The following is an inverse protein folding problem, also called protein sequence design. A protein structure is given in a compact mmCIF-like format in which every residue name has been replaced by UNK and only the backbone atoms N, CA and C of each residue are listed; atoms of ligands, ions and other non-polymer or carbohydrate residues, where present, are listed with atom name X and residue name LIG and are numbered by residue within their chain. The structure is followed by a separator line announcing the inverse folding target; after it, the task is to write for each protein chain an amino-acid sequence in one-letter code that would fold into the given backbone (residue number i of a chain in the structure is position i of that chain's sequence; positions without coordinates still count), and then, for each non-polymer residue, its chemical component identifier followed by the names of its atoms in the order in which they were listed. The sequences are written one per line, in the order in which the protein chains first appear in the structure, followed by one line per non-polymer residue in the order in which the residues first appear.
data_IF_474428871366
#
_entry.id   IF_474428871366
#
_cell.length_a   1.000
_cell.length_b   1.000
_cell.length_c   1.000
_cell.angle_alpha   90.00
_cell.angle_beta   90.00
_cell.angle_gamma   90.00
#
_symmetry.space_group_name_H-M   'P 1'
#
loop_
_entity.id
_entity.type
_entity.pdbx_description
1 polymer ?
#
# COMPACT_ATOMS: atom_id res chain seq x y z
N UNK A 1 6.83 -16.15 -32.56
CA UNK A 1 6.23 -16.30 -31.60
C UNK A 1 7.53 -15.91 -30.35
N UNK A 2 7.65 -14.66 -30.04
CA UNK A 2 6.63 -13.80 -29.00
C UNK A 2 7.55 -12.61 -28.36
N UNK A 3 6.88 -11.23 -29.36
CA UNK A 3 8.04 -9.83 -28.40
C UNK A 3 6.56 -9.24 -28.36
N UNK A 4 5.53 -9.64 -27.52
CA UNK A 4 4.10 -9.29 -26.96
C UNK A 4 3.49 -9.25 -25.64
N UNK A 5 4.41 -9.06 -24.79
CA UNK A 5 4.18 -9.11 -23.09
C UNK A 5 3.93 -7.37 -23.11
N UNK A 6 4.58 -6.60 -23.47
CA UNK A 6 5.21 -5.29 -23.06
C UNK A 6 4.19 -3.80 -23.70
N UNK A 7 3.15 -4.26 -25.21
CA UNK A 7 2.94 -3.10 -26.00
C UNK A 7 1.69 -3.34 -25.66
N UNK A 8 0.63 -4.38 -24.93
CA UNK A 8 -0.75 -3.55 -24.95
C UNK A 8 -1.22 -3.00 -23.74
N UNK A 9 -0.44 -1.74 -23.25
CA UNK A 9 -1.50 -0.79 -22.59
C UNK A 9 -1.77 0.56 -23.14
N UNK A 10 -1.88 0.74 -24.45
CA UNK A 10 -2.68 1.70 -24.41
C UNK A 10 -3.48 1.83 -25.82
N UNK A 11 -4.62 2.82 -25.57
CA UNK A 11 -5.83 2.30 -26.01
C UNK A 11 -6.89 1.63 -25.59
N UNK A 12 -8.17 1.99 -25.01
CA UNK A 12 -9.06 2.50 -25.16
C UNK A 12 -9.45 3.17 -24.12
N UNK A 13 -9.66 4.94 -23.78
CA UNK A 13 -10.83 5.66 -23.54
C UNK A 13 -10.72 7.22 -24.13
N UNK A 14 -11.54 7.16 -25.29
CA UNK A 14 -12.05 8.06 -25.55
C UNK A 14 -13.35 8.03 -25.55
N UNK A 15 -14.37 8.99 -24.65
CA UNK A 15 -15.55 8.31 -24.79
C UNK A 15 -16.23 9.00 -22.79
N UNK A 16 -16.94 9.95 -23.58
CA UNK A 16 -17.65 10.06 -22.12
C UNK A 16 -19.17 9.23 -21.97
N UNK A 17 -18.86 8.15 -21.39
CA UNK A 17 -19.52 7.31 -20.20
C UNK A 17 -19.36 7.34 -19.53
N UNK A 18 -19.94 7.37 -18.15
CA UNK A 18 -20.32 7.17 -17.15
C UNK A 18 -20.76 5.70 -16.29
N UNK A 19 -19.90 4.58 -16.59
CA UNK A 19 -19.98 3.05 -16.09
C UNK A 19 -20.29 3.34 -14.77
N UNK A 20 -21.10 2.96 -14.18
CA UNK A 20 -21.36 2.44 -12.67
C UNK A 20 -20.44 1.53 -12.21
N UNK A 21 -19.75 1.72 -10.82
CA UNK A 21 -18.49 0.91 -10.40
C UNK A 21 -19.02 -0.39 -9.66
N UNK A 22 -18.52 -0.86 -9.64
CA UNK A 22 -18.13 -2.55 -8.81
C UNK A 22 -16.77 -2.19 -8.14
N UNK A 23 -17.26 -2.46 -6.64
CA UNK A 23 -16.21 -2.31 -5.54
C UNK A 23 -15.51 -3.97 -5.61
N UNK A 24 -13.94 -3.77 -6.35
CA UNK A 24 -13.67 -4.95 -6.10
C UNK A 24 -11.99 -4.80 -6.06
N UNK A 25 -11.07 -4.59 -4.78
CA UNK A 25 -9.79 -4.66 -4.80
C UNK A 25 -9.29 -6.28 -5.47
N UNK A 26 -8.43 -5.82 -6.58
CA UNK A 26 -7.74 -6.89 -7.40
C UNK A 26 -6.46 -7.15 -6.75
N UNK A 27 -6.19 -8.32 -5.95
CA UNK A 27 -4.72 -8.51 -5.91
C UNK A 27 -4.43 -9.07 -7.22
N UNK A 28 -2.97 -8.91 -7.74
CA UNK A 28 -2.50 -8.97 -9.08
C UNK A 28 -1.37 -9.69 -8.53
N UNK A 29 -1.25 -11.23 -8.32
CA UNK A 29 -0.40 -12.51 -8.03
C UNK A 29 -0.19 -13.13 -9.26
N UNK A 30 0.78 -12.71 -10.04
CA UNK A 30 1.72 -13.41 -11.11
C UNK A 30 2.85 -14.47 -10.73
N UNK A 31 1.93 -15.55 -11.00
CA UNK A 31 2.83 -16.87 -10.55
C UNK A 31 4.49 -16.84 -11.09
N UNK A 32 5.48 -17.90 -10.86
CA UNK A 32 6.86 -17.60 -10.66
C UNK A 32 6.50 -18.84 -11.82
N UNK A 33 7.23 -19.03 -12.97
CA UNK A 33 7.25 -19.87 -14.31
C UNK A 33 7.71 -21.50 -13.69
N UNK A 34 7.02 -22.09 -13.45
CA UNK A 34 7.56 -23.31 -13.23
C UNK A 34 6.76 -24.49 -13.22
N UNK A 35 5.81 -24.52 -13.52
CA UNK A 35 4.50 -25.60 -13.48
C UNK A 35 4.00 -25.82 -14.90
N UNK A 36 4.06 -26.99 -15.53
CA UNK A 36 4.01 -27.02 -16.91
C UNK A 36 2.73 -27.85 -17.15
N UNK A 37 1.29 -27.19 -17.16
CA UNK A 37 -0.25 -27.36 -17.78
C UNK A 37 -0.01 -28.11 -18.90
N UNK A 38 -0.35 -29.46 -19.10
CA UNK A 38 -0.04 -30.25 -20.58
C UNK A 38 -2.14 -30.25 -21.01
N UNK A 39 -1.93 -30.04 -22.02
CA UNK A 39 -3.45 -29.98 -22.63
C UNK A 39 -3.73 -31.36 -23.41
N UNK A 40 -4.90 -31.02 -23.43
CA UNK A 40 -5.37 -32.42 -24.42
C UNK A 40 -6.45 -33.39 -23.78
N UNK A 41 -7.52 -34.12 -23.69
CA UNK A 41 -8.41 -33.97 -24.50
C UNK A 41 -9.97 -34.21 -24.17
N UNK A 42 -10.81 -33.89 -25.25
CA UNK A 42 -11.71 -33.77 -25.90
C UNK A 42 -12.84 -34.80 -27.19
N UNK A 43 -13.69 -35.21 -27.16
CA UNK A 43 -14.70 -35.42 -27.06
C UNK A 43 -16.15 -36.71 -26.92
N UNK A 44 -17.28 -37.08 -26.27
CA UNK A 44 -17.84 -37.98 -26.72
C UNK A 44 -19.02 -38.81 -25.60
N UNK A 45 -20.24 -38.79 -25.17
CA UNK A 45 -21.26 -38.60 -24.79
C UNK A 45 -21.69 -39.30 -23.40
N UNK A 46 -22.15 -38.64 -22.85
CA UNK A 46 -23.55 -39.88 -22.67
C UNK A 46 -23.74 -41.00 -21.52
N UNK A 47 -24.15 -40.33 -20.45
CA UNK A 47 -24.86 -41.29 -19.11
C UNK A 47 -25.24 -40.60 -18.11
N UNK A 48 -26.62 -40.54 -17.59
CA UNK A 48 -26.70 -39.64 -16.50
C UNK A 48 -26.38 -40.85 -15.05
N UNK A 49 -25.35 -40.83 -14.37
CA UNK A 49 -25.84 -41.38 -12.75
C UNK A 49 -25.18 -39.70 -11.48
N UNK A 50 -25.64 -39.68 -10.62
CA UNK A 50 -25.59 -38.78 -9.29
C UNK A 50 -24.70 -38.32 -9.27
N UNK A 51 -24.49 -37.17 -8.65
CA UNK A 51 -23.33 -36.08 -8.10
C UNK A 51 -22.35 -36.93 -6.76
N UNK A 52 -21.53 -37.57 -6.30
CA UNK A 52 -21.13 -37.54 -5.21
C UNK A 52 -19.98 -36.64 -4.45
N UNK A 53 -20.87 -36.09 -3.84
CA UNK A 53 -20.30 -35.16 -2.73
C UNK A 53 -19.12 -35.20 -2.21
N UNK A 54 -17.93 -34.76 -2.29
CA UNK A 54 -16.73 -34.52 -1.82
C UNK A 54 -17.08 -33.57 -0.53
N UNK A 55 -17.09 -34.11 0.70
CA UNK A 55 -17.12 -33.50 1.46
C UNK A 55 -15.42 -33.28 2.27
N UNK A 56 -14.88 -32.30 2.21
CA UNK A 56 -13.72 -32.05 2.79
C UNK A 56 -13.98 -32.11 4.69
N UNK A 57 -13.87 -33.10 5.30
CA UNK A 57 -14.09 -33.24 6.55
C UNK A 57 -12.40 -33.26 7.88
N UNK A 58 -11.87 -32.55 7.66
CA UNK A 58 -10.91 -32.04 8.79
C UNK A 58 -11.47 -32.79 10.37
N UNK A 59 -11.25 -33.87 10.10
CA UNK A 59 -11.10 -34.78 11.67
C UNK A 59 -9.70 -34.10 12.22
N UNK A 60 -9.95 -33.25 13.25
CA UNK A 60 -9.00 -33.20 14.41
C UNK A 60 -9.11 -34.34 15.54
N UNK A 61 -7.51 -35.27 15.39
CA UNK A 61 -7.28 -36.10 16.35
C UNK A 61 -6.83 -35.43 17.53
N UNK A 62 -7.31 -35.78 18.83
CA UNK A 62 -7.15 -34.99 20.27
C UNK A 62 -6.76 -36.83 20.33
N UNK A 63 -5.17 -36.92 21.21
CA UNK A 63 -5.18 -38.02 21.67
C UNK A 63 -4.69 -37.90 23.20
N UNK A 64 -5.75 -38.33 23.83
CA UNK A 64 -5.69 -38.46 24.82
C UNK A 64 -5.14 -39.73 25.96
N UNK A 65 -4.20 -40.09 26.18
CA UNK A 65 -3.65 -41.02 27.17
C UNK A 65 -3.08 -41.03 28.46
N UNK A 66 -4.34 -41.58 29.22
CA UNK A 66 -4.17 -41.88 30.47
C UNK A 66 -3.74 -43.15 30.90
N UNK A 67 -2.18 -43.22 31.36
CA UNK A 67 -2.18 -44.59 32.38
C UNK A 67 -1.37 -44.81 33.98
N UNK A 68 -1.72 -45.42 34.59
CA UNK A 68 -1.26 -45.24 35.90
C UNK A 68 0.22 -46.53 36.03
N UNK A 69 0.91 -45.94 36.79
CA UNK A 69 1.42 -46.63 37.98
C UNK A 69 2.05 -48.23 38.04
N UNK A 70 3.20 -48.61 38.28
CA UNK A 70 4.16 -48.08 39.60
C UNK A 70 5.61 -48.17 39.62
N UNK A 71 5.36 -47.83 40.65
CA UNK A 71 7.06 -47.48 41.56
C UNK A 71 8.07 -48.36 41.15
N UNK A 72 9.70 -47.98 41.29
CA UNK A 72 10.59 -48.33 42.71
C UNK A 72 11.96 -47.66 41.64
N UNK A 73 12.92 -47.25 42.41
CA UNK A 73 14.26 -47.34 42.44
C UNK A 73 14.62 -46.15 41.99
N UNK A 74 15.52 -45.93 44.12
CA UNK A 74 16.52 -44.13 44.17
C UNK A 74 17.59 -44.55 43.44
N UNK A 75 18.01 -43.04 43.37
CA UNK A 75 19.72 -42.71 43.10
C UNK A 75 19.40 -41.07 43.38
N UNK A 76 20.05 -40.67 44.30
CA UNK A 76 20.54 -38.73 44.23
C UNK A 76 21.73 -39.13 44.27
N UNK A 77 22.35 -37.90 42.94
CA UNK A 77 23.67 -37.68 43.22
C UNK A 77 23.87 -36.18 42.56
N UNK A 78 23.99 -35.73 43.74
CA UNK A 78 24.55 -34.30 44.00
C UNK A 78 25.41 -33.67 43.12
N UNK A 79 25.25 -32.36 42.45
CA UNK A 79 26.36 -31.60 41.38
C UNK A 79 25.88 -30.64 42.13
N UNK A 80 27.05 -29.47 42.77
CA UNK A 80 27.13 -27.88 42.92
C UNK A 80 27.73 -27.15 42.05
N UNK A 81 27.06 -26.39 41.74
CA UNK A 81 27.01 -24.87 41.05
C UNK A 81 28.26 -24.74 40.57
N UNK A 82 28.62 -24.46 39.06
CA UNK A 82 29.69 -23.80 38.57
C UNK A 82 29.01 -22.15 37.83
N UNK A 83 30.46 -21.79 38.26
CA UNK A 83 30.16 -20.12 38.30
C UNK A 83 29.66 -19.84 36.57
N UNK A 84 28.86 -19.45 36.26
CA UNK A 84 28.86 -18.81 34.78
C UNK A 84 29.61 -17.43 34.51
N UNK A 85 30.95 -17.03 34.42
CA UNK A 85 30.66 -15.62 33.96
C UNK A 85 30.26 -14.94 32.73
N UNK A 86 29.39 -14.12 32.72
CA UNK A 86 28.45 -13.75 31.60
C UNK A 86 29.30 -12.66 30.63
N UNK A 87 30.31 -13.20 29.26
CA UNK A 87 30.89 -12.28 28.40
C UNK A 87 29.19 -11.83 27.97
N UNK A 88 29.42 -10.38 27.59
CA UNK A 88 28.35 -9.95 26.94
C UNK A 88 29.00 -10.64 24.95
N UNK A 89 28.25 -10.50 23.69
CA UNK A 89 28.76 -10.76 22.45
C UNK A 89 29.40 -9.48 22.13
N UNK A 90 30.05 -8.74 21.73
CA UNK A 90 30.22 -7.83 21.31
C UNK A 90 30.81 -7.80 19.87
N UNK A 91 30.19 -8.89 19.31
CA UNK A 91 30.65 -9.22 17.39
C UNK A 91 29.86 -9.11 16.63
N UNK A 92 29.02 -7.90 16.59
CA UNK A 92 28.27 -7.83 15.46
C UNK A 92 28.47 -6.54 14.72
N UNK A 93 29.14 -5.32 15.54
CA UNK A 93 29.87 -4.46 14.60
C UNK A 93 31.02 -4.67 14.06
N UNK A 94 31.76 -4.90 14.52
CA UNK A 94 33.16 -4.75 13.91
C UNK A 94 32.71 -5.62 12.41
N UNK A 95 32.20 -6.84 12.52
CA UNK A 95 31.55 -7.62 10.95
C UNK A 95 31.36 -6.38 10.13
N UNK A 96 30.58 -5.67 10.42
CA UNK A 96 30.13 -5.06 8.96
C UNK A 96 30.63 -4.21 8.31
N UNK A 97 31.77 -3.40 9.43
CA UNK A 97 32.76 -1.87 9.02
C UNK A 97 33.83 -3.17 7.85
N UNK A 98 34.49 -4.30 8.58
CA UNK A 98 35.15 -4.76 8.16
C UNK A 98 35.12 -5.43 6.51
N UNK A 99 33.83 -6.08 6.34
CA UNK A 99 33.01 -6.22 4.74
C UNK A 99 32.94 -4.94 4.09
N UNK A 100 32.66 -3.75 4.30
CA UNK A 100 32.15 -2.75 3.47
C UNK A 100 33.96 -2.18 3.49
N UNK A 101 34.60 -1.72 4.49
CA UNK A 101 35.86 -1.66 3.82
C UNK A 101 36.85 -2.82 2.77
N UNK A 102 36.03 -4.10 2.36
CA UNK A 102 36.92 -4.65 1.65
C UNK A 102 36.24 -4.98 0.14
N UNK A 103 34.88 -4.54 0.24
CA UNK A 103 33.73 -4.20 -0.83
C UNK A 103 34.58 -2.69 -1.75
N UNK A 104 35.28 -2.18 -0.91
CA UNK A 104 35.31 -0.48 -1.20
C UNK A 104 36.83 -0.81 -1.96
N UNK A 105 37.71 -1.47 -1.29
CA UNK A 105 39.29 -1.81 -1.90
C UNK A 105 39.01 -2.74 -3.14
N UNK A 106 37.85 -3.60 -3.16
CA UNK A 106 37.73 -4.45 -4.39
C UNK A 106 37.05 -3.66 -5.25
N UNK A 107 36.35 -2.86 -5.34
CA UNK A 107 36.05 -1.56 -6.17
C UNK A 107 36.68 -0.44 -6.87
N UNK A 108 38.01 -0.63 -6.02
CA UNK A 108 39.32 0.40 -6.21
C UNK A 108 38.41 2.25 -6.02
N UNK A 109 37.18 2.14 -5.19
CA UNK A 109 36.49 3.92 -4.72
C UNK A 109 36.83 4.44 -3.64
N UNK A 110 36.99 5.70 -3.65
CA UNK A 110 36.82 6.40 -2.43
C UNK A 110 35.78 6.25 -1.56
N UNK A 111 36.10 6.69 0.07
CA UNK A 111 34.73 6.15 0.69
C UNK A 111 33.83 7.00 0.55
N UNK A 112 33.29 7.73 -0.29
CA UNK A 112 32.03 8.99 0.25
C UNK A 112 30.80 8.40 0.07
N UNK A 113 30.81 6.79 -0.32
CA UNK A 113 29.45 5.85 -0.20
C UNK A 113 28.97 5.78 0.55
N UNK A 114 27.56 6.26 0.84
CA UNK A 114 26.36 5.38 2.03
C UNK A 114 26.17 4.24 1.23
N UNK A 115 26.38 3.56 1.96
CA UNK A 115 26.00 2.10 2.36
C UNK A 115 25.85 1.34 3.71
N UNK A 116 24.71 1.00 3.73
CA UNK A 116 24.31 0.09 5.17
C UNK A 116 24.07 -1.43 4.96
N UNK A 117 24.45 -1.93 4.01
CA UNK A 117 24.38 -3.10 3.44
C UNK A 117 23.35 -3.18 2.05
N UNK A 118 22.30 -2.95 2.06
CA UNK A 118 21.13 -2.98 2.27
C UNK A 118 20.62 -2.29 0.62
N UNK A 119 21.46 -1.03 0.78
CA UNK A 119 21.35 0.37 0.03
C UNK A 119 22.53 0.74 -0.48
N UNK A 120 22.96 0.92 -1.82
CA UNK A 120 24.32 1.43 -2.49
C UNK A 120 23.91 2.77 -2.72
N UNK A 121 24.42 3.77 -2.28
CA UNK A 121 24.19 4.79 -3.26
C UNK A 121 25.29 5.36 -3.82
N UNK A 122 25.43 6.55 -4.77
CA UNK A 122 26.59 6.52 -5.64
C UNK A 122 26.41 8.16 -5.52
N UNK A 123 27.94 8.48 -5.48
CA UNK A 123 28.15 10.43 -5.89
C UNK A 123 27.08 10.85 -7.21
N UNK A 124 27.00 10.11 -8.11
CA UNK A 124 26.21 11.11 -9.13
C UNK A 124 24.74 10.80 -8.55
N UNK A 125 24.31 9.95 -7.99
CA UNK A 125 22.93 10.60 -7.89
C UNK A 125 22.25 8.98 -8.18
N UNK A 126 22.91 7.97 -8.71
CA UNK A 126 22.80 6.52 -8.99
C UNK A 126 22.18 5.69 -7.34
N UNK A 127 21.30 4.97 -7.32
CA UNK A 127 21.54 4.18 -6.00
C UNK A 127 20.87 2.56 -6.70
N UNK A 128 21.11 1.61 -5.48
CA UNK A 128 20.73 0.59 -6.18
C UNK A 128 20.31 -0.21 -4.69
N UNK A 129 18.94 -0.83 -4.86
CA UNK A 129 18.37 -1.62 -3.72
C UNK A 129 18.10 -3.16 -3.50
N UNK A 130 18.68 -3.76 -2.90
CA UNK A 130 18.73 -5.14 -2.69
C UNK A 130 18.16 -6.04 -1.31
N UNK A 131 17.85 -7.19 -1.32
CA UNK A 131 16.90 -7.92 -0.25
C UNK A 131 17.58 -8.15 0.94
N UNK A 132 19.11 -8.53 0.96
CA UNK A 132 19.99 -9.00 1.73
C UNK A 132 21.39 -8.34 1.91
N UNK A 133 21.03 -7.01 1.03
CA UNK A 133 22.62 -6.22 1.19
C UNK A 133 23.90 -7.00 0.50
N UNK A 134 23.58 -8.00 0.28
CA UNK A 134 25.08 -8.72 0.06
C UNK A 134 25.44 -8.96 -1.56
N UNK A 135 25.50 -7.86 -2.28
CA UNK A 135 25.90 -7.75 -3.45
C UNK A 135 24.80 -7.59 -4.80
N UNK A 136 23.46 -8.64 -4.27
CA UNK A 136 22.73 -8.53 -5.57
C UNK A 136 21.71 -7.28 -5.02
N UNK A 137 21.62 -6.58 -6.46
CA UNK A 137 20.67 -5.67 -6.31
C UNK A 137 19.03 -5.71 -7.08
N UNK A 138 18.22 -5.91 -6.90
CA UNK A 138 16.85 -6.24 -7.63
C UNK A 138 16.44 -4.59 -7.87
N UNK A 139 16.70 -3.38 -7.83
CA UNK A 139 16.46 -2.16 -8.58
C UNK A 139 17.10 -1.59 -8.85
N UNK A 140 17.39 -0.65 -9.66
CA UNK A 140 18.66 0.41 -9.97
C UNK A 140 17.77 1.35 -10.24
N UNK A 141 18.66 2.72 -10.09
CA UNK A 141 17.96 4.34 -10.13
C UNK A 141 17.32 4.22 -11.22
N UNK A 142 16.57 4.96 -11.24
CA UNK A 142 16.04 5.47 -12.78
C UNK A 142 16.63 6.98 -12.53
N UNK A 143 16.05 8.25 -13.91
CA UNK A 143 16.36 9.62 -13.82
C UNK A 143 15.05 10.07 -12.38
N UNK A 144 16.02 11.11 -12.03
CA UNK A 144 14.73 12.01 -11.11
C UNK A 144 14.28 13.17 -12.68
N UNK A 145 12.63 12.91 -12.06
CA UNK A 145 11.50 13.12 -12.96
C UNK A 145 10.99 14.23 -12.64
N UNK A 146 10.94 15.78 -12.90
CA UNK A 146 9.92 16.84 -12.90
C UNK A 146 8.96 17.30 -13.73
N UNK A 147 7.82 17.27 -14.08
CA UNK A 147 6.97 17.81 -14.83
C UNK A 147 6.51 19.33 -14.10
N UNK A 148 7.02 20.04 -15.82
CA UNK A 148 6.46 21.49 -15.71
C UNK A 148 5.71 22.30 -16.90
N UNK A 149 4.78 23.16 -16.75
CA UNK A 149 4.02 23.63 -17.78
C UNK A 149 4.10 22.68 -18.96
N UNK A 150 3.60 21.18 -18.46
CA UNK A 150 3.12 20.04 -19.94
C UNK A 150 4.11 19.78 -20.37
N UNK A 151 5.93 19.66 -20.01
CA UNK A 151 7.00 19.45 -19.70
C UNK A 151 7.16 18.52 -19.33
N UNK A 152 8.14 17.28 -19.70
CA UNK A 152 8.94 16.38 -18.48
C UNK A 152 10.07 16.60 -18.82
N UNK A 153 11.10 16.92 -17.44
CA UNK A 153 12.39 17.07 -17.39
C UNK A 153 12.64 16.24 -16.46
N UNK A 154 13.97 15.78 -17.19
CA UNK A 154 14.57 14.36 -16.21
C UNK A 154 16.29 14.31 -16.08
N UNK A 155 16.44 13.67 -15.62
CA UNK A 155 18.16 13.85 -15.44
C UNK A 155 18.67 12.74 -16.78
N UNK A 156 18.16 12.14 -17.33
CA UNK A 156 18.95 11.33 -18.15
C UNK A 156 18.80 12.32 -19.83
N UNK A 157 17.82 12.90 -19.71
CA UNK A 157 17.49 13.63 -21.14
C UNK A 157 18.24 14.97 -21.45
N UNK A 158 18.89 15.32 -20.05
CA UNK A 158 19.32 16.30 -19.79
C UNK A 158 18.55 17.74 -18.87
N UNK A 159 17.14 17.26 -19.27
CA UNK A 159 16.10 18.38 -18.63
C UNK A 159 16.24 18.94 -17.47
N UNK A 160 16.57 18.05 -16.39
CA UNK A 160 17.24 18.10 -14.93
C UNK A 160 18.36 18.42 -14.36
N UNK A 161 19.38 19.11 -14.08
CA UNK A 161 20.88 18.79 -13.79
C UNK A 161 21.18 19.16 -12.44
N UNK A 162 21.57 17.74 -11.74
CA UNK A 162 22.04 17.39 -10.53
C UNK A 162 23.27 18.75 -9.76
N UNK A 163 22.55 19.88 -9.27
CA UNK A 163 23.62 21.13 -8.96
C UNK A 163 24.44 20.53 -8.36
N UNK A 164 24.27 20.22 -7.15
CA UNK A 164 24.95 19.66 -5.72
C UNK A 164 25.07 18.51 -5.19
N UNK A 165 25.63 17.46 -4.67
CA UNK A 165 25.23 16.82 -3.63
C UNK A 165 26.03 16.79 -2.59
N UNK A 166 25.11 16.63 -1.20
CA UNK A 166 25.63 17.18 0.01
C UNK A 166 26.03 15.74 0.56
N UNK A 167 26.96 15.69 0.83
CA UNK A 167 27.70 14.40 1.93
C UNK A 167 27.19 14.91 3.28
N UNK A 168 26.80 13.88 3.97
CA UNK A 168 25.38 13.38 4.74
C UNK A 168 25.03 13.74 6.25
N UNK A 169 24.26 14.56 6.51
CA UNK A 169 23.58 14.92 7.60
C UNK A 169 23.29 13.64 8.57
N UNK A 170 23.22 13.73 9.96
CA UNK A 170 22.84 12.75 10.62
C UNK A 170 21.92 13.60 11.68
N UNK A 171 21.16 12.45 12.19
CA UNK A 171 19.94 13.33 13.69
C UNK A 171 19.62 11.76 14.01
N UNK A 172 18.45 12.58 14.90
CA UNK A 172 17.31 11.43 15.86
C UNK A 172 16.25 11.56 15.20
N UNK A 173 15.14 10.54 15.09
CA UNK A 173 13.86 11.27 14.82
C UNK A 173 12.72 10.24 15.35
N UNK A 174 11.78 9.88 15.04
CA UNK A 174 11.14 8.74 15.32
C UNK A 174 11.10 7.37 15.04
N UNK A 175 11.87 7.42 13.95
CA UNK A 175 12.08 6.14 13.61
C UNK A 175 13.98 6.05 13.94
N UNK A 176 14.56 6.35 14.64
CA UNK A 176 15.82 6.21 15.48
C UNK A 176 16.77 7.17 14.63
N UNK A 177 18.52 6.64 14.74
CA UNK A 177 19.38 7.31 14.23
C UNK A 177 19.20 7.14 12.70
N UNK A 178 19.20 8.57 11.72
CA UNK A 178 19.18 8.78 10.71
C UNK A 178 20.78 9.24 9.98
N UNK A 179 20.75 8.89 9.17
CA UNK A 179 21.76 9.78 8.24
C UNK A 179 21.22 10.31 6.44
N UNK A 180 21.77 10.55 6.16
CA UNK A 180 20.83 11.08 4.88
C UNK A 180 22.06 11.92 3.70
N UNK A 181 21.33 11.84 2.31
CA UNK A 181 21.87 11.52 0.97
C UNK A 181 20.78 13.09 0.51
N UNK A 182 21.68 13.95 0.26
CA UNK A 182 20.93 15.25 -0.68
C UNK A 182 20.74 15.57 -2.17
N UNK A 183 20.15 15.28 -2.62
CA UNK A 183 20.44 16.13 -4.25
C UNK A 183 19.62 16.74 -4.57
N UNK A 184 20.01 18.13 -5.18
CA UNK A 184 19.94 19.15 -5.66
C UNK A 184 19.17 19.47 -6.80
N UNK A 185 18.42 19.11 -7.72
CA UNK A 185 18.16 19.36 -9.07
C UNK A 185 17.53 20.55 -9.34
N UNK A 186 18.05 21.40 -10.49
CA UNK A 186 17.47 22.98 -10.87
C UNK A 186 18.10 22.97 -12.78
N UNK A 187 16.29 23.18 -12.40
CA UNK A 187 16.26 24.00 -13.86
C UNK A 187 15.38 25.23 -14.43
N UNK A 188 15.62 25.85 -14.61
CA UNK A 188 14.39 27.76 -14.90
C UNK A 188 13.61 27.87 -13.63
N UNK A 189 14.14 28.04 -13.03
CA UNK A 189 13.46 28.41 -11.49
C UNK A 189 12.67 27.02 -10.88
N UNK A 190 12.65 25.89 -11.70
CA UNK A 190 12.37 25.01 -10.92
C UNK A 190 13.20 23.74 -9.91
N UNK A 191 12.93 23.60 -8.86
CA UNK A 191 13.78 23.19 -7.76
C UNK A 191 13.03 21.92 -7.49
N UNK A 192 13.70 20.86 -7.54
CA UNK A 192 13.52 19.36 -6.65
C UNK A 192 14.65 19.33 -5.93
N UNK A 193 14.33 19.06 -4.13
CA UNK A 193 15.15 18.37 -3.39
C UNK A 193 14.51 16.87 -2.87
N UNK A 194 15.92 16.21 -3.72
CA UNK A 194 15.41 14.80 -3.31
C UNK A 194 16.36 14.35 -2.13
N UNK A 195 15.72 13.22 -1.00
CA UNK A 195 17.04 13.04 -0.13
C UNK A 195 16.49 11.48 0.26
N UNK A 196 17.72 10.57 0.48
CA UNK A 196 17.63 9.58 0.69
C UNK A 196 17.90 9.08 2.42
N UNK A 197 17.20 8.87 3.08
CA UNK A 197 17.23 8.63 4.26
C UNK A 197 17.13 7.36 4.81
N UNK A 198 18.08 6.62 5.24
CA UNK A 198 18.74 5.34 5.95
C UNK A 198 18.68 5.81 7.83
N UNK A 199 18.73 4.41 8.24
CA UNK A 199 18.67 4.12 9.33
C UNK A 199 19.51 3.10 10.23
N UNK A 200 20.99 3.09 9.87
CA UNK A 200 21.73 1.75 10.14
C UNK A 200 21.84 1.09 11.39
N UNK A 201 21.32 1.94 12.42
CA UNK A 201 21.72 1.30 13.73
C UNK A 201 20.43 0.89 14.22
N UNK A 202 19.20 1.71 14.04
CA UNK A 202 17.85 1.69 14.54
C UNK A 202 17.04 0.95 13.79
N UNK A 203 17.06 1.09 12.26
CA UNK A 203 16.26 -0.13 11.31
C UNK A 203 16.82 -0.40 10.28
N UNK A 204 17.94 -1.03 10.16
CA UNK A 204 18.66 -1.25 8.73
C UNK A 204 18.20 -1.32 7.64
N UNK A 205 16.47 -2.06 7.85
CA UNK A 205 16.16 -2.58 6.93
C UNK A 205 15.00 -1.98 5.76
N UNK A 206 15.40 -0.30 5.99
CA UNK A 206 14.24 0.35 5.79
C UNK A 206 15.41 1.91 5.11
N UNK A 207 14.45 2.84 3.80
CA UNK A 207 15.09 3.82 3.31
C UNK A 207 13.52 4.37 3.36
N UNK A 208 14.10 5.94 3.32
CA UNK A 208 12.87 6.44 3.63
C UNK A 208 13.55 7.57 2.18
N UNK A 209 12.60 7.75 1.13
CA UNK A 209 12.67 8.73 0.16
C UNK A 209 12.23 9.83 0.45
N UNK A 210 12.60 11.02 0.00
CA UNK A 210 12.19 12.08 0.50
C UNK A 210 11.85 13.40 -1.33
N UNK A 211 10.93 14.11 -1.24
CA UNK A 211 10.95 14.74 -2.00
C UNK A 211 10.62 16.31 -1.42
N UNK A 212 11.12 17.16 -1.83
CA UNK A 212 10.65 19.08 -1.95
C UNK A 212 10.74 19.82 -3.25
N UNK A 213 9.49 20.01 -3.01
CA UNK A 213 9.38 20.47 -4.78
C UNK A 213 8.92 22.03 -5.02
N UNK A 214 9.28 22.75 -6.17
CA UNK A 214 9.05 24.24 -5.91
C UNK A 214 8.49 24.31 -7.60
N UNK A 215 7.65 24.88 -7.88
CA UNK A 215 7.36 24.83 -9.31
C UNK A 215 7.10 23.98 -10.27
N UNK A 216 6.12 22.58 -10.00
CA UNK A 216 6.18 21.57 -10.70
C UNK A 216 4.61 21.58 -11.27
N UNK A 217 4.14 21.03 -12.21
CA UNK A 217 2.78 21.20 -12.63
C UNK A 217 2.75 20.05 -13.63
N UNK A 218 1.66 18.71 -13.87
CA UNK A 218 1.79 18.23 -14.97
C UNK A 218 0.92 18.36 -15.61
N UNK A 219 1.30 17.52 -17.14
CA UNK A 219 0.53 17.93 -18.43
C UNK A 219 -1.50 17.42 -17.99
N UNK A 220 -1.23 16.59 -17.20
CA UNK A 220 -2.42 15.50 -17.08
C UNK A 220 -2.82 15.00 -15.26
N UNK A 221 -3.92 14.50 -15.38
CA UNK A 221 -3.66 13.76 -14.07
C UNK A 221 -3.63 12.25 -14.14
N UNK A 222 -3.32 12.12 -15.02
CA UNK A 222 -2.88 10.41 -15.10
C UNK A 222 -1.93 10.32 -15.58
N UNK A 223 -1.04 11.52 -14.41
CA UNK A 223 0.66 11.09 -14.31
C UNK A 223 1.02 11.97 -13.42
N UNK A 224 2.42 11.40 -12.72
CA UNK A 224 2.63 12.03 -11.22
C UNK A 224 3.60 13.41 -12.16
N UNK A 225 3.46 14.35 -10.90
CA UNK A 225 4.35 15.85 -11.52
C UNK A 225 5.67 15.91 -11.39
N UNK A 226 6.02 14.65 -10.46
CA UNK A 226 7.43 14.60 -9.97
C UNK A 226 7.78 12.70 -10.08
N UNK A 227 9.00 12.09 -10.26
CA UNK A 227 9.90 10.89 -10.01
C UNK A 227 10.79 10.98 -8.62
N UNK A 228 10.39 10.65 -7.65
CA UNK A 228 11.52 10.10 -6.70
C UNK A 228 10.93 9.26 -5.93
N UNK A 229 11.59 7.71 -5.15
CA UNK A 229 12.34 7.36 -5.93
C UNK A 229 11.88 6.79 -7.38
N UNK A 230 12.81 6.58 -8.20
CA UNK A 230 12.43 6.04 -9.56
C UNK A 230 12.92 4.73 -9.70
N UNK A 231 13.04 3.68 -10.58
CA UNK A 231 13.67 2.71 -10.90
C UNK A 231 13.51 2.15 -12.40
N UNK A 232 14.48 1.70 -13.13
CA UNK A 232 14.29 0.55 -14.17
C UNK A 232 13.78 -0.37 -14.45
N UNK A 233 13.10 -0.83 -14.87
CA UNK A 233 12.19 -2.48 -14.77
C UNK A 233 12.92 -3.03 -15.62
N UNK A 234 13.99 -2.21 -17.07
CA UNK A 234 13.97 -3.44 -18.03
C UNK A 234 15.58 -4.02 -17.51
N UNK A 235 16.07 -3.77 -16.50
CA UNK A 235 17.11 -4.15 -15.90
C UNK A 235 17.06 -5.48 -14.86
N UNK A 236 15.77 -6.08 -14.84
CA UNK A 236 15.01 -7.28 -13.58
C UNK A 236 14.98 -8.27 -15.01
N UNK A 237 16.10 -9.22 -15.02
CA UNK A 237 16.49 -10.43 -16.02
C UNK A 237 15.15 -10.40 -16.29
N UNK A 238 14.87 -10.67 -17.94
CA UNK A 238 13.31 -11.35 -18.16
C UNK A 238 13.10 -12.84 -17.63
N UNK A 239 14.58 -13.86 -17.32
CA UNK A 239 14.11 -15.13 -16.60
C UNK A 239 14.82 -14.84 -15.02
N UNK A 240 14.25 -13.72 -14.92
CA UNK A 240 14.48 -13.76 -12.51
C UNK A 240 13.50 -14.29 -12.38
N UNK A 241 13.82 -15.26 -11.19
CA UNK A 241 12.86 -16.01 -10.29
C UNK A 241 11.70 -14.89 -9.23
N UNK A 242 11.76 -13.31 -9.76
CA UNK A 242 11.35 -12.38 -9.19
C UNK A 242 9.89 -12.72 -9.20
N UNK A 243 9.00 -12.71 -8.44
CA UNK A 243 7.23 -12.58 -8.18
C UNK A 243 7.04 -11.18 -7.90
N UNK A 244 6.03 -10.85 -8.11
CA UNK A 244 5.66 -9.39 -7.62
C UNK A 244 4.22 -9.44 -7.19
N UNK A 245 3.69 -8.53 -6.38
CA UNK A 245 2.55 -8.78 -5.47
C UNK A 245 2.12 -6.54 -5.39
N UNK A 246 1.12 -6.27 -6.07
CA UNK A 246 0.87 -4.88 -5.88
C UNK A 246 -0.45 -4.79 -5.72
N UNK A 247 -1.11 -3.86 -4.98
CA UNK A 247 -3.02 -4.01 -4.22
C UNK A 247 -3.09 -2.61 -5.55
N UNK A 248 -4.39 -3.42 -6.26
CA UNK A 248 -4.84 -2.24 -7.20
C UNK A 248 -6.14 -1.99 -7.21
N UNK A 249 -6.86 -0.95 -6.87
CA UNK A 249 -8.33 -0.37 -6.88
C UNK A 249 -8.40 0.81 -7.29
N UNK A 250 -9.31 1.19 -7.73
CA UNK A 250 -9.61 2.50 -8.04
C UNK A 250 -9.80 3.63 -6.90
N UNK A 251 -9.77 3.06 -5.59
CA UNK A 251 -9.88 3.67 -4.35
C UNK A 251 -8.63 4.25 -3.00
N UNK A 252 -7.55 2.71 -3.74
CA UNK A 252 -6.51 2.50 -3.15
C UNK A 252 -4.84 3.28 -2.93
N UNK A 253 -5.44 4.40 -3.71
CA UNK A 253 -4.04 4.90 -4.89
C UNK A 253 -4.18 3.91 -5.57
N UNK A 254 -3.33 4.26 -7.23
CA UNK A 254 -3.02 3.64 -7.72
C UNK A 254 -1.96 2.75 -7.24
N UNK A 255 -1.61 1.84 -7.23
CA UNK A 255 -0.49 0.46 -7.70
C UNK A 255 0.28 0.97 -6.49
N UNK A 256 -0.26 0.78 -5.21
CA UNK A 256 0.60 0.78 -3.72
C UNK A 256 0.20 0.01 -2.75
N UNK A 257 1.07 -0.84 -1.82
CA UNK A 257 2.16 -1.25 -2.08
C UNK A 257 2.63 -1.81 -3.56
N UNK A 258 3.84 -2.04 -3.67
CA UNK A 258 4.56 -2.86 -4.60
C UNK A 258 5.11 -3.79 -3.52
N UNK A 259 5.70 -4.81 -4.09
CA UNK A 259 6.11 -5.95 -3.45
C UNK A 259 6.84 -6.91 -4.16
N UNK A 260 7.50 -6.79 -4.28
CA UNK A 260 9.00 -7.57 -5.26
C UNK A 260 9.53 -8.67 -4.27
N UNK A 261 9.20 -9.97 -4.45
CA UNK A 261 9.94 -11.34 -3.64
C UNK A 261 10.65 -12.21 -4.79
N UNK A 262 11.28 -13.24 -3.83
CA UNK A 262 11.98 -14.42 -4.46
C UNK A 262 11.42 -15.68 -4.03
N UNK A 263 11.95 -16.66 -4.43
CA UNK A 263 11.02 -17.89 -3.61
C UNK A 263 12.17 -18.28 -2.08
N UNK A 264 13.44 -17.81 -1.99
CA UNK A 264 14.66 -17.85 -0.79
C UNK A 264 14.31 -17.20 0.35
N UNK A 265 12.87 -15.91 0.21
CA UNK A 265 12.47 -15.10 1.20
C UNK A 265 12.83 -13.70 1.15
N UNK A 266 13.70 -13.26 0.06
CA UNK A 266 13.98 -12.31 -0.30
C UNK A 266 12.93 -11.07 -0.85
N UNK A 267 12.68 -9.66 -0.28
CA UNK A 267 11.58 -9.07 -0.35
C UNK A 267 12.13 -7.50 -0.49
N UNK A 268 11.71 -6.77 -1.29
CA UNK A 268 11.74 -5.42 -1.38
C UNK A 268 10.48 -5.06 -1.37
N UNK A 269 9.46 -3.86 -0.42
CA UNK A 269 8.31 -3.74 -0.47
C UNK A 269 8.52 -1.95 -0.40
N UNK A 270 7.75 -1.64 -1.27
CA UNK A 270 7.72 0.07 -1.07
C UNK A 270 6.48 0.96 -1.57
N UNK A 271 6.12 2.02 -1.00
CA UNK A 271 4.63 2.27 -0.53
C UNK A 271 5.17 3.98 -0.35
N UNK A 272 4.21 5.04 -0.52
CA UNK A 272 3.75 6.20 -0.15
C UNK A 272 4.21 6.09 1.66
N UNK A 273 4.64 6.95 2.50
CA UNK A 273 4.57 7.13 3.69
C UNK A 273 3.49 7.82 4.43
N UNK A 274 3.56 8.92 3.06
CA UNK A 274 3.00 10.79 3.63
C UNK A 274 1.95 10.54 2.63
N UNK A 275 1.20 11.29 2.62
CA UNK A 275 0.41 12.13 1.67
C UNK A 275 -0.33 10.88 0.83
N UNK A 276 -0.77 9.98 1.51
CA UNK A 276 -1.13 8.82 0.93
C UNK A 276 -2.35 8.79 0.28
N UNK A 277 -2.93 10.04 0.05
CA UNK A 277 -4.25 10.79 -0.34
C UNK A 277 -3.61 11.63 -1.95
N UNK A 278 -2.82 11.77 -1.93
CA UNK A 278 -1.98 12.67 -3.29
C UNK A 278 -0.46 12.25 -4.15
N UNK A 279 -0.48 10.71 -3.53
CA UNK A 279 0.50 10.08 -3.45
C UNK A 279 -0.02 8.98 -4.52
N UNK A 280 1.34 8.64 -5.71
CA UNK A 280 0.58 7.58 -7.26
C UNK A 280 2.13 7.18 -7.41
N UNK A 281 1.85 5.81 -8.09
CA UNK A 281 2.85 4.96 -8.88
C UNK A 281 2.74 5.48 -10.06
N UNK A 282 3.38 5.86 -11.05
CA UNK A 282 3.42 6.53 -12.58
C UNK A 282 4.85 4.97 -13.14
N UNK A 283 4.46 4.54 -13.85
CA UNK A 283 5.29 4.04 -15.00
C UNK A 283 5.28 4.24 -16.45
N UNK A 284 6.18 5.27 -17.02
CA UNK A 284 6.36 5.78 -17.83
C UNK A 284 7.97 4.77 -18.97
N UNK A 285 7.24 4.37 -19.82
CA UNK A 285 8.05 3.05 -20.21
C UNK A 285 8.41 2.12 -19.22
N UNK A 286 9.82 1.92 -18.94
CA UNK A 286 10.33 1.24 -18.40
C UNK A 286 10.68 1.70 -16.76
N UNK A 287 10.46 3.23 -16.58
CA UNK A 287 11.13 3.91 -15.30
C UNK A 287 9.34 3.68 -14.89
N UNK A 288 9.76 3.21 -13.31
CA UNK A 288 8.91 3.20 -12.31
C UNK A 288 8.86 4.17 -11.38
N UNK A 289 7.96 5.33 -11.33
CA UNK A 289 8.10 6.55 -10.48
C UNK A 289 7.11 6.64 -9.79
N UNK A 290 7.20 6.67 -8.21
CA UNK A 290 7.10 7.57 -7.27
C UNK A 290 6.91 8.91 -7.04
N UNK A 291 5.55 9.49 -6.60
CA UNK A 291 5.49 11.00 -6.56
C UNK A 291 4.03 11.37 -6.31
N UNK A 292 3.58 12.41 -6.92
CA UNK A 292 2.36 13.34 -6.03
C UNK A 292 1.94 13.21 -7.32
N UNK A 293 0.42 12.55 -7.65
CA UNK A 293 -0.87 13.00 -8.77
C UNK A 293 -0.17 14.11 -9.58
N UNK A 294 -0.83 14.00 -10.56
CA UNK A 294 -0.57 15.16 -11.73
C UNK A 294 -1.60 16.60 -11.59
N UNK A 295 -2.54 15.96 -11.09
CA UNK A 295 -3.98 16.87 -11.20
C UNK A 295 -3.58 17.80 -10.02
N UNK A 296 -2.49 17.26 -8.93
CA UNK A 296 -2.34 18.87 -8.30
C UNK A 296 -1.49 19.78 -9.03
N UNK A 297 -2.47 21.17 -8.69
CA UNK A 297 -2.36 22.29 -9.10
C UNK A 297 -1.05 23.47 -8.46
N UNK A 298 -0.96 23.32 -7.56
CA UNK A 298 -0.01 24.04 -6.32
C UNK A 298 -0.05 23.05 -5.01
N UNK A 299 1.64 23.12 -4.79
CA UNK A 299 2.20 22.42 -3.74
C UNK A 299 1.74 23.92 -2.50
N UNK A 300 1.89 23.58 -0.96
CA UNK A 300 1.81 24.42 -0.37
C UNK A 300 3.19 25.13 0.10
N UNK A 301 4.01 25.64 0.60
CA UNK A 301 5.72 26.27 0.98
C UNK A 301 6.02 25.22 1.59
N UNK A 302 6.78 24.47 1.82
CA UNK A 302 7.81 22.83 2.44
C UNK A 302 6.96 22.27 2.48
N UNK A 303 5.77 22.00 1.51
CA UNK A 303 5.39 20.49 1.59
C UNK A 303 6.32 19.30 0.90
N UNK A 304 6.29 18.38 1.84
CA UNK A 304 7.11 17.19 1.31
C UNK A 304 6.22 15.86 0.67
N UNK A 305 6.88 15.13 0.50
CA UNK A 305 6.09 13.59 -0.16
C UNK A 305 7.63 12.73 0.48
N UNK A 306 7.11 11.32 1.27
CA UNK A 306 7.62 11.10 1.09
C UNK A 306 7.24 9.43 0.76
N UNK A 307 8.37 8.38 0.28
CA UNK A 307 8.40 7.08 0.30
C UNK A 307 9.02 6.37 1.19
N UNK A 308 8.25 4.69 1.15
CA UNK A 308 9.25 4.63 1.98
C UNK A 308 9.40 2.96 1.96
N UNK A 309 10.94 2.17 1.35
CA UNK A 309 10.87 1.02 1.00
C UNK A 309 11.78 0.43 2.59
N UNK A 310 10.86 -0.97 2.16
CA UNK A 310 11.39 -2.40 3.10
C UNK A 310 12.32 -3.00 2.28
N UNK A 311 13.17 -3.46 3.08
CA UNK A 311 14.67 -4.93 2.67
C UNK A 311 14.19 -5.66 3.87
N UNK A 312 14.44 -7.03 2.87
CA UNK A 312 14.53 -8.25 4.27
C UNK A 312 14.81 -9.30 3.24
N UNK A 313 15.02 -10.50 4.31
CA UNK A 313 14.61 -11.85 3.73
C UNK A 313 14.12 -12.68 4.32
N UNK A 314 13.38 -12.18 5.02
CA UNK A 314 12.08 -13.55 5.99
C UNK A 314 10.49 -13.29 5.56
N UNK A 315 10.69 -13.40 4.10
CA UNK A 315 9.40 -13.36 3.26
C UNK A 315 8.65 -12.27 3.10
N UNK A 316 7.42 -12.20 2.41
CA UNK A 316 6.60 -11.32 2.33
C UNK A 316 5.66 -10.67 3.68
N UNK A 317 5.32 -12.19 4.17
CA UNK A 317 4.79 -11.52 5.43
C UNK A 317 5.25 -11.26 6.73
N UNK A 318 6.64 -11.18 6.74
CA UNK A 318 7.36 -10.43 7.62
C UNK A 318 7.34 -8.81 6.99
N UNK A 319 7.71 -8.61 6.01
CA UNK A 319 7.47 -7.35 5.12
C UNK A 319 6.43 -6.42 5.75
N UNK A 320 5.13 -6.87 5.70
CA UNK A 320 4.12 -6.48 5.81
C UNK A 320 4.07 -5.90 7.21
N UNK A 321 4.48 -7.28 8.57
CA UNK A 321 4.34 -7.04 9.17
C UNK A 321 5.52 -5.54 9.82
N UNK A 322 6.52 -5.60 9.56
CA UNK A 322 8.02 -4.54 9.71
C UNK A 322 7.29 -3.48 9.21
N UNK A 323 6.49 -3.28 7.75
CA UNK A 323 6.27 -1.88 6.63
C UNK A 323 5.20 -1.49 7.98
N UNK A 324 4.64 -2.25 8.29
CA UNK A 324 3.36 -1.87 9.42
C UNK A 324 3.83 -1.46 10.50
N UNK A 325 5.08 -1.64 11.04
CA UNK A 325 5.09 -1.53 12.13
C UNK A 325 5.82 0.03 12.36
N UNK A 326 6.15 0.22 10.92
CA UNK A 326 7.04 1.55 10.83
C UNK A 326 6.45 2.29 10.89
N UNK A 327 4.99 2.48 9.90
CA UNK A 327 4.07 3.53 9.46
C UNK A 327 3.74 4.07 10.39
N UNK A 328 3.19 2.59 11.86
CA UNK A 328 2.74 3.27 13.33
C UNK A 328 3.59 4.03 14.22
N UNK A 329 4.72 3.43 13.80
CA UNK A 329 5.79 3.76 14.75
C UNK A 329 5.92 5.66 14.47
N UNK A 330 5.89 6.14 12.64
CA UNK A 330 5.89 7.33 12.24
C UNK A 330 4.61 8.38 12.96
N UNK A 331 3.48 7.44 13.15
CA UNK A 331 2.35 8.41 12.84
C UNK A 331 1.42 7.79 14.83
N UNK A 332 2.62 7.60 15.40
CA UNK A 332 2.26 7.32 16.83
C UNK A 332 1.18 6.67 17.45
N UNK A 333 0.90 5.77 16.00
CA UNK A 333 -0.43 4.70 16.19
C UNK A 333 0.06 3.27 17.08
N UNK A 334 -0.22 3.69 18.53
CA UNK A 334 0.29 2.47 19.61
C UNK A 334 -0.56 1.27 18.95
N UNK A 335 -0.27 0.07 19.84
CA UNK A 335 -1.44 -1.15 19.49
C UNK A 335 -2.82 -0.58 20.22
N UNK A 336 -2.33 0.10 21.59
CA UNK A 336 -3.93 0.68 22.22
C UNK A 336 -4.27 1.26 21.27
N UNK A 337 -3.92 2.23 20.50
CA UNK A 337 -4.52 3.10 19.62
C UNK A 337 -5.47 2.20 18.51
N UNK A 338 -4.76 1.40 18.22
CA UNK A 338 -5.15 0.84 16.95
C UNK A 338 -6.10 0.18 17.57
N UNK A 339 -6.07 -0.66 18.94
CA UNK A 339 -7.35 -2.36 19.19
C UNK A 339 -8.55 -0.94 19.73
N UNK A 340 -8.42 0.46 20.26
CA UNK A 340 -9.21 1.29 20.50
C UNK A 340 -10.00 1.50 18.93
N UNK A 341 -9.57 2.01 18.22
CA UNK A 341 -10.76 1.93 16.76
C UNK A 341 -10.93 1.18 16.06
N UNK A 342 -10.17 0.17 16.10
CA UNK A 342 -10.80 -1.35 15.52
C UNK A 342 -11.61 -2.02 16.63
N UNK A 343 -12.09 -1.40 17.55
CA UNK A 343 -13.08 -1.87 18.39
C UNK A 343 -14.24 -0.72 18.23
N UNK A 344 -14.01 0.33 17.96
CA UNK A 344 -14.89 1.10 17.45
C UNK A 344 -15.60 1.01 16.25
N UNK A 345 -15.09 0.56 15.36
CA UNK A 345 -14.97 0.14 13.60
C UNK A 345 -15.45 -0.85 13.50
N UNK A 346 -16.57 -1.07 13.53
CA UNK A 346 -18.07 -2.02 12.98
C UNK A 346 -17.35 -2.93 11.70
N UNK A 347 -17.38 -1.97 10.53
CA UNK A 347 -16.65 -2.39 9.35
C UNK A 347 -15.72 -3.34 9.33
N UNK A 348 -14.45 -2.92 9.67
CA UNK A 348 -13.62 -3.72 9.85
C UNK A 348 -13.15 -4.78 10.60
N UNK A 349 -14.38 -5.04 11.87
CA UNK A 349 -14.53 -6.10 13.08
C UNK A 349 -15.35 -7.05 12.46
N UNK A 350 -15.88 -6.76 12.35
CA UNK A 350 -17.26 -8.07 12.00
C UNK A 350 -18.20 -7.71 10.25
N UNK A 351 -18.48 -9.32 10.02
CA UNK A 351 -19.57 -9.72 9.03
C UNK A 351 -20.67 -8.55 8.47
N UNK A 352 -20.45 -7.71 7.85
CA UNK A 352 -21.52 -6.99 7.42
C UNK A 352 -22.44 -7.49 6.21
N UNK A 353 -23.67 -6.57 5.88
CA UNK A 353 -24.24 -6.85 4.85
C UNK A 353 -24.56 -5.92 4.16
N UNK A 354 -23.64 -5.79 2.81
CA UNK A 354 -23.76 -4.60 1.68
C UNK A 354 -24.98 -4.76 0.77
N UNK A 355 -25.50 -3.83 -0.01
CA UNK A 355 -26.91 -4.01 -0.62
C UNK A 355 -26.83 -3.05 -1.71
N UNK A 356 -27.08 -3.11 -3.24
CA UNK A 356 -26.52 -2.43 -3.95
C UNK A 356 -27.59 -2.21 -5.03
N UNK A 357 -28.20 -1.15 -5.46
CA UNK A 357 -29.10 -0.42 -6.46
C UNK A 357 -30.37 -0.95 -6.87
N UNK A 358 -30.54 -1.93 -5.78
CA UNK A 358 -31.71 -2.51 -6.70
C UNK A 358 -32.81 -3.00 -5.19
N UNK A 359 -34.01 -3.30 -5.04
CA UNK A 359 -34.93 -3.83 -4.40
C UNK A 359 -35.53 -4.66 -5.33
N UNK A 360 -35.94 -5.77 -4.14
CA UNK A 360 -36.84 -6.58 -4.10
C UNK A 360 -38.25 -6.47 -5.43
N UNK A 361 -38.89 -7.15 -5.85
CA UNK A 361 -39.66 -6.95 -6.89
C UNK A 361 -41.04 -6.42 -5.91
N UNK A 362 -41.49 -5.29 -6.34
CA UNK A 362 -42.57 -4.61 -5.38
C UNK A 362 -42.53 -4.07 -3.74
N UNK A 363 -40.69 -4.15 -4.04
CA UNK A 363 -40.48 -3.66 -2.41
C UNK A 363 -40.08 -2.38 -2.44
N UNK A 364 -39.98 -1.20 -1.57
CA UNK A 364 -38.79 -0.36 -1.38
C UNK A 364 -37.83 -0.64 -0.68
N UNK A 365 -36.70 0.28 -0.75
CA UNK A 365 -35.62 -0.53 -0.02
C UNK A 365 -35.47 -0.70 1.54
N UNK A 366 -36.52 -0.38 2.33
CA UNK A 366 -36.72 -0.66 3.36
C UNK A 366 -36.94 -1.94 4.01
N UNK A 367 -38.18 -2.32 3.12
CA UNK A 367 -38.85 -3.61 2.94
C UNK A 367 -37.43 -4.85 2.92
N UNK A 368 -36.84 -4.51 1.78
CA UNK A 368 -35.91 -5.26 1.38
C UNK A 368 -34.34 -5.26 1.96
N UNK A 369 -33.96 -4.62 3.04
CA UNK A 369 -32.77 -4.59 3.90
C UNK A 369 -33.64 -5.07 5.44
N UNK A 370 -34.93 -5.29 5.54
CA UNK A 370 -35.55 -5.88 6.48
C UNK A 370 -35.59 -7.33 6.41
N UNK A 371 -36.16 -7.86 4.91
CA UNK A 371 -35.90 -9.06 4.66
C UNK A 371 -34.44 -9.47 4.54
N UNK A 372 -33.54 -9.25 4.00
CA UNK A 372 -32.23 -9.36 4.14
C UNK A 372 -31.71 -9.48 5.45
N UNK A 373 -31.72 -8.67 6.44
CA UNK A 373 -32.08 -8.90 8.10
C UNK A 373 -32.19 -10.54 8.63
N UNK A 374 -33.52 -10.53 7.90
CA UNK A 374 -34.56 -11.35 8.49
C UNK A 374 -34.03 -13.09 7.98
N UNK A 375 -33.56 -13.00 6.38
CA UNK A 375 -32.90 -13.96 5.90
C UNK A 375 -31.58 -14.75 6.60
N UNK A 376 -30.98 -13.66 7.00
CA UNK A 376 -29.83 -13.27 7.84
C UNK A 376 -30.08 -14.28 9.33
N UNK A 377 -31.38 -13.65 9.55
CA UNK A 377 -31.35 -14.53 11.06
C UNK A 377 -32.11 -15.58 11.13
N UNK A 378 -32.73 -15.99 9.51
CA UNK A 378 -33.08 -17.35 9.58
C UNK A 378 -31.77 -18.24 8.78
N UNK A 379 -30.80 -18.22 8.50
CA UNK A 379 -29.64 -18.91 8.03
C UNK A 379 -28.82 -18.62 9.10
N UNK A 380 -28.93 -18.16 10.59
CA UNK A 380 -28.17 -17.39 11.84
C UNK A 380 -26.48 -17.05 11.25
N UNK A 381 -26.88 -16.36 10.04
CA UNK A 381 -25.45 -15.48 9.72
C UNK A 381 -25.79 -14.10 10.55
N UNK A 382 -24.17 -13.95 11.32
CA UNK A 382 -24.61 -13.21 12.90
C UNK A 382 -24.32 -11.48 11.72
N UNK A 383 -24.72 -10.86 10.87
CA UNK A 383 -24.08 -9.80 10.40
C UNK A 383 -24.61 -8.81 11.63
N UNK A 384 -23.45 -7.84 11.85
CA UNK A 384 -23.80 -7.22 12.95
C UNK A 384 -23.81 -5.28 12.76
N UNK A 385 -24.04 -5.53 11.30
CA UNK A 385 -24.49 -3.65 10.74
C UNK A 385 -24.89 -4.08 9.36
N UNK A 386 -25.68 -3.04 9.06
CA UNK A 386 -25.88 -2.54 7.46
C UNK A 386 -25.52 -1.82 6.81
N UNK A 387 -24.72 -1.96 5.57
CA UNK A 387 -24.29 -1.13 4.73
C UNK A 387 -25.04 -0.72 4.09
N UNK A 388 -25.14 0.97 3.81
CA UNK A 388 -25.92 1.63 2.72
C UNK A 388 -25.10 2.06 1.51
N UNK A 389 -24.67 2.24 0.63
CA UNK A 389 -24.46 2.62 -0.68
C UNK A 389 -24.44 3.66 -0.87
N UNK A 390 -24.21 4.44 -2.34
CA UNK A 390 -24.44 5.51 -2.52
C UNK A 390 -25.56 6.17 -2.62
N UNK A 391 -26.43 5.52 -3.13
CA UNK A 391 -27.67 5.24 -3.65
C UNK A 391 -29.34 6.14 -3.03
N UNK A 392 -28.82 6.84 -1.72
CA UNK A 392 -29.75 6.94 -0.22
C UNK A 392 -29.71 8.66 -0.03
N UNK A 393 -28.91 9.37 -0.73
CA UNK A 393 -28.73 10.73 -0.67
C UNK A 393 -28.83 11.71 -1.74
N UNK A 394 -29.23 12.78 -2.09
CA UNK A 394 -29.62 13.68 -3.21
C UNK A 394 -28.15 13.88 -3.75
N UNK A 395 -28.06 13.60 -4.82
CA UNK A 395 -26.67 14.09 -5.54
C UNK A 395 -26.71 15.09 -7.17
N UNK A 396 -25.79 15.82 -7.25
CA UNK A 396 -25.66 17.10 -8.13
C UNK A 396 -25.45 16.02 -9.86
N UNK A 397 -25.21 16.55 -10.80
CA UNK A 397 -25.78 15.93 -12.07
C UNK A 397 -23.94 15.34 -11.73
N UNK A 398 -23.00 15.53 -11.41
CA UNK A 398 -21.79 14.85 -11.55
C UNK A 398 -21.52 13.83 -10.43
N UNK A 399 -22.53 13.51 -9.55
CA UNK A 399 -23.01 12.32 -8.79
C UNK A 399 -22.48 12.46 -7.72
N UNK A 400 -21.89 13.80 -7.23
CA UNK A 400 -21.56 14.58 -5.79
C UNK A 400 -22.60 14.75 -4.86
N UNK A 401 -22.47 14.92 -3.45
CA UNK A 401 -22.97 14.76 -2.43
C UNK A 401 -23.96 15.94 -2.73
N UNK A 402 -24.80 16.62 -2.45
CA UNK A 402 -25.28 17.81 -2.42
C UNK A 402 -25.67 18.04 -0.69
N UNK A 403 -26.56 17.10 -0.01
CA UNK A 403 -26.89 16.90 1.04
C UNK A 403 -26.88 15.54 1.68
N UNK A 404 -26.32 15.19 2.88
CA UNK A 404 -26.43 13.59 3.45
C UNK A 404 -27.89 13.54 4.47
N UNK A 405 -28.44 13.85 3.59
CA UNK A 405 -29.85 13.58 4.02
C UNK A 405 -30.69 11.96 3.18
N UNK A 406 -31.33 11.38 3.94
CA UNK A 406 -32.39 10.54 3.20
C UNK A 406 -33.40 11.25 2.36
N UNK A 407 -33.34 10.34 1.15
CA UNK A 407 -34.37 11.15 0.64
C UNK A 407 -35.23 10.18 0.67
N UNK A 408 -36.64 11.02 0.30
CA UNK A 408 -38.25 10.32 1.00
C UNK A 408 -38.80 9.17 -0.37
N UNK A 409 -38.11 9.21 -1.50
CA UNK A 409 -38.53 8.83 -2.26
C UNK A 409 -37.74 6.93 -1.91
N UNK A 410 -36.61 7.23 -1.36
CA UNK A 410 -35.67 6.19 -0.81
C UNK A 410 -36.06 5.05 0.30
N UNK A 411 -36.56 5.65 1.40
CA UNK A 411 -36.48 6.02 2.68
C UNK A 411 -37.66 6.97 3.08
N UNK A 412 -38.78 6.52 2.87
CA UNK A 412 -40.12 7.59 3.18
C UNK A 412 -40.38 7.70 4.54
N UNK A 413 -39.65 7.14 5.29
CA UNK A 413 -39.51 6.85 7.46
C UNK A 413 -38.65 7.32 7.67
N UNK A 414 -37.24 7.74 6.63
CA UNK A 414 -36.34 7.79 7.27
C UNK A 414 -35.31 7.50 7.52
N UNK A 415 -34.12 7.32 7.80
CA UNK A 415 -32.93 6.20 8.24
C UNK A 415 -33.12 5.98 9.65
N UNK A 416 -34.19 6.54 10.62
CA UNK A 416 -34.06 6.53 12.02
C UNK A 416 -35.49 5.13 12.08
N UNK A 417 -36.52 5.27 11.14
CA UNK A 417 -37.27 4.09 11.16
C UNK A 417 -36.03 2.88 10.74
N UNK A 418 -35.70 3.10 9.62
CA UNK A 418 -34.79 1.86 8.98
C UNK A 418 -34.06 1.19 10.48
N UNK A 419 -33.28 2.12 10.88
CA UNK A 419 -32.44 1.81 11.95
C UNK A 419 -33.10 0.49 13.14
N UNK A 420 -34.33 1.81 13.50
CA UNK A 420 -35.54 0.78 14.87
C UNK A 420 -35.88 -0.26 14.35
N UNK A 421 -36.23 -0.75 12.75
CA UNK A 421 -36.96 -1.82 12.01
C UNK A 421 -35.55 -3.39 12.05
N UNK A 422 -34.28 -2.45 11.67
CA UNK A 422 -33.04 -3.40 11.31
C UNK A 422 -32.35 -3.83 12.93
N UNK A 423 -32.77 -3.08 13.71
CA UNK A 423 -31.63 -3.52 15.23
C UNK A 423 -30.58 -3.30 15.08
N UNK A 424 -29.69 -3.01 13.60
CA UNK A 424 -28.43 -2.73 13.72
C UNK A 424 -27.81 -1.72 13.29
N UNK A 425 -26.57 -1.19 13.93
CA UNK A 425 -26.16 0.03 13.66
C UNK A 425 -25.65 -0.02 11.84
N UNK A 426 -25.90 1.15 11.07
CA UNK A 426 -25.93 1.32 9.66
C UNK A 426 -24.32 2.01 9.49
N UNK A 427 -24.16 1.34 8.75
CA UNK A 427 -22.99 2.10 8.12
C UNK A 427 -22.99 2.55 6.70
N UNK A 428 -22.71 3.78 6.84
CA UNK A 428 -23.50 4.90 5.50
C UNK A 428 -22.20 5.29 4.76
N UNK A 429 -22.29 5.05 3.08
CA UNK A 429 -21.00 5.56 2.94
C UNK A 429 -21.59 6.59 2.10
N UNK A 430 -20.67 7.40 1.99
CA UNK A 430 -20.38 9.14 1.33
C UNK A 430 -19.44 8.93 0.30
N UNK A 431 -19.42 9.83 -0.38
CA UNK A 431 -19.34 10.06 -1.57
C UNK A 431 -18.39 11.27 -1.24
N UNK A 432 -17.24 12.10 -2.68
CA UNK A 432 -17.12 13.65 -2.52
C UNK A 432 -18.23 14.47 -2.83
N UNK A 433 -17.92 15.43 -2.03
CA UNK A 433 -19.09 16.69 -2.03
C UNK A 433 -19.03 17.49 -3.20
N UNK A 434 -20.73 17.91 -3.26
CA UNK A 434 -20.62 18.75 -4.38
C UNK A 434 -20.16 20.44 -4.26
N UNK A 435 -19.64 21.04 -4.90
CA UNK A 435 -19.52 22.25 -4.95
C UNK A 435 -20.50 23.31 -4.58
N UNK A 436 -21.65 23.12 -4.54
CA UNK A 436 -22.84 23.11 -4.20
C UNK A 436 -23.26 22.70 -2.64
N UNK A 437 -22.88 21.81 -2.49
CA UNK A 437 -23.33 21.07 -1.15
C UNK A 437 -24.19 22.66 0.14
N UNK A 438 -24.81 22.21 0.49
CA UNK A 438 -25.89 22.79 1.36
C UNK A 438 -25.46 23.61 2.86
N UNK A 439 -24.48 22.68 3.13
CA UNK A 439 -23.60 22.55 4.33
C UNK A 439 -22.42 23.50 4.37
N UNK A 440 -21.93 23.69 3.29
CA UNK A 440 -20.84 24.68 2.85
C UNK A 440 -21.49 26.33 3.09
N UNK A 441 -20.69 27.03 4.09
CA UNK A 441 -20.87 28.57 4.22
C UNK A 441 -20.99 29.43 2.93
N UNK A 442 -20.10 28.84 1.72
CA UNK A 442 -20.40 29.69 0.38
C UNK A 442 -21.61 29.22 0.26
N UNK A 443 -22.59 28.52 -0.05
CA UNK A 443 -23.93 28.13 -0.09
C UNK A 443 -25.00 28.35 0.98
N UNK A 444 -24.87 29.29 1.87
CA UNK A 444 -25.56 29.37 3.21
C UNK A 444 -25.50 28.54 4.15
N UNK A 445 -24.89 27.49 4.05
CA UNK A 445 -24.35 26.34 5.32
C UNK A 445 -24.02 26.82 6.02
N UNK A 446 -23.36 26.17 7.26
CA UNK A 446 -22.47 26.15 8.73
C UNK A 446 -21.21 26.02 8.96
N UNK A 447 -20.17 25.59 7.62
CA UNK A 447 -19.73 24.68 7.62
C UNK A 447 -18.47 25.12 6.39
N UNK A 448 -17.28 25.05 7.04
CA UNK A 448 -15.77 25.48 6.37
C UNK A 448 -15.86 24.72 5.00
N UNK A 449 -15.38 24.82 4.47
CA UNK A 449 -15.42 24.06 3.12
C UNK A 449 -14.27 24.47 2.19
N UNK A 450 -13.20 23.73 1.40
CA UNK A 450 -12.62 24.06 0.14
C UNK A 450 -13.78 24.02 -0.74
N UNK A 451 -13.79 24.80 -1.40
CA UNK A 451 -14.74 24.25 -3.14
C UNK A 451 -13.62 24.86 -3.87
N UNK A 452 -13.77 23.71 -4.53
CA UNK A 452 -12.52 23.17 -5.87
C UNK A 452 -13.82 23.54 -7.09
N UNK A 453 -12.98 23.35 -8.07
CA UNK A 453 -13.55 23.63 -9.71
C UNK A 453 -15.21 22.46 -9.96
N UNK A 454 -15.00 21.29 -9.55
CA UNK A 454 -16.23 19.97 -9.43
C UNK A 454 -16.50 19.35 -8.11
N UNK A 455 -15.63 19.18 -7.35
CA UNK A 455 -16.14 18.70 -5.73
C UNK A 455 -15.73 19.97 -4.57
N UNK A 456 -16.22 19.76 -3.37
CA UNK A 456 -15.69 20.15 -2.28
C UNK A 456 -14.87 19.45 -1.09
N UNK A 457 -14.28 19.88 0.16
CA UNK A 457 -13.76 19.39 0.81
C UNK A 457 -13.96 19.85 1.98
N UNK A 458 -14.38 19.22 3.48
CA UNK A 458 -14.48 20.43 4.74
C UNK A 458 -13.18 20.35 5.17
N UNK A 459 -12.99 21.36 5.33
CA UNK A 459 -11.67 21.77 5.64
C UNK A 459 -11.09 21.68 7.39
N UNK A 460 -12.16 21.02 8.21
CA UNK A 460 -11.70 20.75 9.36
C UNK A 460 -12.76 19.22 9.54
N UNK A 461 -11.97 18.52 10.07
CA UNK A 461 -12.29 16.47 10.08
C UNK A 461 -12.62 16.67 11.78
#
# INVERSE_FOLDING_TARGET
MTLSAFTRLRSEVTGNTLRHFQQSTVVSILPVPGYKWCPGQTPGAGLCTRPVHVRSLLTVHVATVCGILPLHGNNLQKCSPSKTTTKTPQLRSDLITDRQARFAHEQGKSPDWLYDGRTLVVTDGNYSVGPDGYGEYWLNSGPFILRHNGHTLDTDSGGLHLRNYTTASSGIDKLGRWQDTVFRMETQGVLMEARMITYPLDNPDIVVFQQGLKGCKAASVNMTISGFPTFRMEQIPVNSSLGYLMFNGYMMGDRSPLVLYDTQGGVILISPMDQLMAASVWLDGDVLAWGIMGGVDNLPPGFQFQTLLYTGTSGVGQAFKEWGRVLRQWYGKTSDVVKYHQEQDITLTHLGAYYYYHTETDKDYAATLNDVRQDAKTRSLPYRYMQIDSWWYPKDSLGAVTTWDAMDDIFPHGLKALHSDLQLPIAAHNRYWSKNTTYAKQNGGQFDFFIGQNLSLPTSQ
#
